data_IF_742521355057
#
_entry.id   IF_742521355057
#
_cell.length_a   1.000
_cell.length_b   1.000
_cell.length_c   1.000
_cell.angle_alpha   90.00
_cell.angle_beta   90.00
_cell.angle_gamma   90.00
#
_symmetry.space_group_name_H-M   'P 1'
#
loop_
_entity.id
_entity.type
_entity.pdbx_description
1 polymer ?
#
# COMPACT_ATOMS: atom_id res chain seq x y z
N UNK A 1 -22.33 -7.20 19.90
CA UNK A 1 -21.69 -8.10 20.72
C UNK A 1 -23.06 -8.83 21.82
N UNK A 2 -23.36 -10.02 21.29
CA UNK A 2 -24.80 -10.60 22.06
C UNK A 2 -23.53 -11.68 23.21
N UNK A 3 -23.85 -11.58 24.54
CA UNK A 3 -23.36 -12.16 25.48
C UNK A 3 -23.75 -13.36 25.65
N UNK A 4 -24.90 -13.98 24.52
CA UNK A 4 -25.64 -15.45 25.22
C UNK A 4 -25.18 -15.97 23.46
N UNK A 5 -24.32 -15.52 22.55
CA UNK A 5 -23.89 -16.27 21.48
C UNK A 5 -22.86 -16.90 21.71
N UNK A 6 -22.61 -17.98 21.21
CA UNK A 6 -21.17 -18.35 21.48
C UNK A 6 -20.32 -17.71 20.34
N UNK A 7 -18.88 -17.28 21.10
CA UNK A 7 -18.08 -16.56 20.53
C UNK A 7 -16.93 -17.76 19.87
N UNK A 8 -16.11 -16.88 18.48
CA UNK A 8 -15.62 -17.78 17.70
C UNK A 8 -14.07 -16.60 17.61
N UNK A 9 -13.34 -17.60 17.52
CA UNK A 9 -11.63 -16.99 17.94
C UNK A 9 -10.97 -17.23 16.96
N UNK A 10 -10.50 -16.93 16.11
CA UNK A 10 -9.37 -16.65 14.88
C UNK A 10 -7.92 -15.84 15.40
N UNK A 11 -7.26 -16.75 15.96
CA UNK A 11 -5.23 -16.46 16.20
C UNK A 11 -4.95 -16.04 14.75
N UNK A 12 -4.37 -14.26 14.95
CA UNK A 12 -3.58 -14.10 13.48
C UNK A 12 -2.38 -13.67 13.85
N UNK A 13 -1.60 -13.93 15.05
CA UNK A 13 -0.39 -13.89 14.86
C UNK A 13 0.50 -13.62 14.10
N UNK A 14 0.48 -14.08 13.36
CA UNK A 14 1.06 -14.18 11.95
C UNK A 14 0.58 -13.23 10.60
N UNK A 15 -0.47 -12.51 11.11
CA UNK A 15 -0.56 -11.66 10.00
C UNK A 15 -0.01 -10.19 10.32
N UNK A 16 0.19 -9.59 9.68
CA UNK A 16 0.52 -8.09 10.01
C UNK A 16 -0.24 -7.10 10.17
N UNK A 17 0.59 -6.07 10.88
CA UNK A 17 -0.83 -5.32 11.62
C UNK A 17 -1.53 -4.44 10.59
N UNK A 18 -0.91 -4.52 9.18
CA UNK A 18 -1.57 -3.55 8.16
C UNK A 18 -2.52 -4.79 7.59
N UNK A 19 -2.24 -5.92 7.45
CA UNK A 19 -3.39 -6.82 6.60
C UNK A 19 -4.19 -7.10 7.88
N UNK A 20 -3.98 -7.06 9.23
CA UNK A 20 -5.64 -6.83 10.07
C UNK A 20 -6.30 -6.09 10.31
N UNK A 21 -5.79 -5.10 9.40
CA UNK A 21 -6.34 -3.63 9.72
C UNK A 21 -7.39 -3.58 8.63
N UNK A 22 -7.02 -3.91 7.04
CA UNK A 22 -7.58 -4.22 6.25
C UNK A 22 -8.91 -5.13 6.48
N UNK A 23 -8.37 -6.36 7.30
CA UNK A 23 -9.75 -7.28 7.78
C UNK A 23 -10.37 -6.66 8.39
N UNK A 24 -10.21 -6.04 9.17
CA UNK A 24 -11.36 -5.00 10.01
C UNK A 24 -11.95 -4.35 9.30
N UNK A 25 -11.29 -3.63 8.16
CA UNK A 25 -12.23 -2.29 7.65
C UNK A 25 -12.98 -3.58 6.68
N UNK A 26 -13.00 -4.83 6.42
CA UNK A 26 -14.36 -5.41 4.99
C UNK A 26 -15.24 -5.91 6.17
N UNK A 27 -14.64 -6.65 7.63
CA UNK A 27 -15.79 -6.93 8.58
C UNK A 27 -16.55 -5.70 9.02
N UNK A 28 -16.49 -4.68 8.92
CA UNK A 28 -17.20 -3.05 8.90
C UNK A 28 -18.05 -3.05 7.59
N UNK A 29 -17.49 -3.82 6.81
CA UNK A 29 -18.26 -3.48 5.59
C UNK A 29 -19.29 -4.40 5.13
N UNK A 30 -19.25 -5.50 6.00
CA UNK A 30 -19.60 -6.83 6.37
C UNK A 30 -21.24 -6.93 7.20
N UNK A 31 -20.99 -5.49 7.86
CA UNK A 31 -21.54 -5.44 9.12
C UNK A 31 -21.49 -6.29 10.26
N UNK A 32 -20.14 -7.28 10.26
CA UNK A 32 -19.86 -8.19 11.14
C UNK A 32 -19.24 -7.35 12.78
N UNK A 33 -20.46 -7.58 13.89
CA UNK A 33 -19.67 -7.43 15.12
C UNK A 33 -19.03 -8.40 15.43
N UNK A 34 -17.70 -7.47 15.62
CA UNK A 34 -15.99 -8.23 15.99
C UNK A 34 -15.84 -7.21 17.02
N UNK A 35 -14.43 -8.34 17.59
CA UNK A 35 -13.71 -7.18 18.87
C UNK A 35 -12.08 -8.10 18.34
N UNK A 36 -11.23 -7.40 18.81
CA UNK A 36 -9.98 -7.58 18.84
C UNK A 36 -9.41 -8.14 20.48
N UNK A 37 -8.63 -9.03 20.80
CA UNK A 37 -7.92 -9.10 21.70
C UNK A 37 -6.68 -9.39 21.31
N UNK A 38 -5.51 -8.84 21.30
CA UNK A 38 -3.92 -8.23 20.51
C UNK A 38 -4.20 -8.47 19.02
N UNK A 39 -3.85 -10.19 18.95
CA UNK A 39 -3.80 -10.66 17.54
C UNK A 39 -5.01 -11.58 17.06
N UNK A 40 -5.84 -12.04 18.25
CA UNK A 40 -7.17 -12.57 18.37
C UNK A 40 -8.51 -11.99 17.83
N UNK A 41 -8.76 -12.09 16.71
CA UNK A 41 -10.40 -12.08 15.94
C UNK A 41 -11.43 -12.71 17.07
N UNK A 42 -12.34 -11.88 17.53
CA UNK A 42 -13.50 -12.76 18.56
C UNK A 42 -14.82 -12.10 17.60
N UNK A 43 -15.58 -13.01 17.14
CA UNK A 43 -16.72 -12.68 16.49
C UNK A 43 -17.92 -13.76 17.08
N UNK A 44 -18.99 -13.22 16.88
CA UNK A 44 -20.44 -13.95 17.35
C UNK A 44 -20.54 -15.55 16.16
N UNK A 45 -20.86 -16.44 16.49
CA UNK A 45 -20.51 -17.88 15.78
C UNK A 45 -21.52 -18.24 14.49
N UNK A 46 -22.66 -17.12 15.00
CA UNK A 46 -23.30 -17.01 13.43
C UNK A 46 -22.82 -16.44 12.70
N UNK A 47 -21.88 -15.75 12.27
CA UNK A 47 -21.52 -15.40 11.33
C UNK A 47 -19.88 -15.92 11.09
N UNK A 48 -19.69 -17.08 11.88
CA UNK A 48 -18.02 -17.62 11.35
C UNK A 48 -18.15 -18.02 9.49
N UNK A 49 -19.02 -18.42 9.00
CA UNK A 49 -19.30 -18.11 7.52
C UNK A 49 -18.75 -17.70 6.77
N UNK A 50 -19.31 -16.05 7.08
CA UNK A 50 -19.04 -14.69 6.10
C UNK A 50 -17.81 -14.23 7.10
N UNK A 51 -17.02 -14.79 8.27
CA UNK A 51 -16.02 -14.52 8.90
C UNK A 51 -15.08 -15.34 8.06
N UNK A 52 -14.87 -16.50 7.48
CA UNK A 52 -14.12 -17.14 6.55
C UNK A 52 -13.77 -16.67 5.46
N UNK A 53 -15.12 -16.74 4.75
CA UNK A 53 -14.86 -16.61 3.04
C UNK A 53 -13.89 -14.63 3.36
N UNK A 54 -14.02 -14.00 4.23
CA UNK A 54 -13.30 -12.42 3.93
C UNK A 54 -11.97 -12.82 4.48
N UNK A 55 -11.38 -14.23 5.37
CA UNK A 55 -10.48 -13.93 5.84
C UNK A 55 -9.56 -14.89 4.52
N UNK A 56 -10.34 -16.30 3.88
CA UNK A 56 -9.74 -16.64 2.47
C UNK A 56 -9.72 -15.41 1.92
N UNK A 57 -10.59 -14.51 1.31
CA UNK A 57 -10.09 -13.34 0.63
C UNK A 57 -9.09 -12.34 0.81
N UNK A 58 -8.74 -12.30 1.82
CA UNK A 58 -7.49 -11.55 2.28
C UNK A 58 -6.52 -12.21 2.21
N UNK A 59 -6.24 -13.47 2.55
CA UNK A 59 -5.60 -14.39 2.33
C UNK A 59 -4.73 -14.68 1.00
N UNK A 60 -6.01 -14.98 0.36
CA UNK A 60 -5.23 -14.76 -1.20
C UNK A 60 -5.16 -13.34 -1.73
N UNK A 61 -5.65 -12.07 -1.33
CA UNK A 61 -4.88 -10.57 -1.82
C UNK A 61 -3.48 -10.93 -1.20
N UNK A 62 -3.07 -10.88 -0.05
CA UNK A 62 -2.01 -11.01 0.23
C UNK A 62 -1.45 -11.89 -0.06
N UNK A 63 -0.91 -13.50 -0.43
CA UNK A 63 -0.85 -14.29 -1.10
C UNK A 63 -0.54 -13.63 -2.79
N UNK A 64 -1.67 -12.93 -3.68
CA UNK A 64 -1.06 -11.76 -4.87
C UNK A 64 0.11 -11.12 -4.34
N UNK A 65 0.16 -10.71 -3.34
CA UNK A 65 0.97 -9.36 -3.03
C UNK A 65 2.89 -10.46 -3.15
N UNK A 66 2.58 -11.34 -2.09
CA UNK A 66 3.97 -12.14 -2.24
C UNK A 66 4.32 -13.24 -3.17
N UNK A 67 3.55 -13.38 -4.27
CA UNK A 67 3.95 -13.73 -5.52
C UNK A 67 4.39 -12.85 -6.56
N UNK A 68 4.25 -11.28 -6.28
CA UNK A 68 5.07 -11.01 -6.97
C UNK A 68 6.41 -10.97 -7.06
N UNK A 69 7.05 -10.73 -8.57
CA UNK A 69 8.72 -10.17 -8.25
C UNK A 69 8.84 -8.90 -8.10
N UNK A 70 9.77 -9.28 -6.72
CA UNK A 70 10.77 -7.86 -6.48
C UNK A 70 10.97 -7.02 -7.48
N UNK A 71 10.90 -5.37 -6.88
CA UNK A 71 10.93 -4.95 -8.06
C UNK A 71 12.92 -4.96 -7.97
N UNK A 72 13.07 -4.53 -9.64
CA UNK A 72 14.86 -4.71 -9.93
C UNK A 72 14.88 -3.55 -9.10
N UNK A 73 16.68 -3.87 -8.29
CA UNK A 73 17.45 -1.88 -8.15
C UNK A 73 17.19 -1.26 -9.38
N UNK A 74 17.36 -1.31 -10.53
CA UNK A 74 17.86 -0.30 -11.57
C UNK A 74 17.03 0.41 -11.58
N UNK A 75 14.85 0.12 -11.88
CA UNK A 75 13.77 0.23 -11.13
C UNK A 75 13.90 1.72 -10.41
N UNK A 76 14.32 1.48 -9.49
CA UNK A 76 14.32 2.12 -8.23
C UNK A 76 15.42 3.45 -8.30
N UNK A 77 16.57 2.71 -9.14
CA UNK A 77 17.54 4.37 -9.41
C UNK A 77 16.68 4.78 -10.20
N UNK A 78 15.97 4.08 -11.40
CA UNK A 78 15.18 4.96 -12.68
C UNK A 78 14.32 5.83 -12.02
N UNK A 79 13.84 5.96 -10.66
CA UNK A 79 12.52 6.15 -9.87
C UNK A 79 13.55 7.58 -8.93
N UNK A 80 14.15 7.33 -8.69
CA UNK A 80 15.67 8.40 -8.19
C UNK A 80 15.65 9.38 -9.19
N UNK A 81 15.89 9.08 -10.04
CA UNK A 81 16.29 9.84 -11.28
C UNK A 81 15.71 10.55 -11.87
N UNK A 82 14.60 10.03 -12.13
CA UNK A 82 12.83 10.85 -12.89
C UNK A 82 12.46 11.56 -11.36
N UNK A 83 12.93 11.83 -10.12
CA UNK A 83 12.09 12.14 -9.15
C UNK A 83 13.14 13.66 -8.88
N UNK A 84 14.04 13.43 -9.28
CA UNK A 84 15.04 14.55 -9.29
C UNK A 84 14.74 15.34 -10.63
N UNK A 85 14.81 14.98 -11.64
CA UNK A 85 14.25 15.71 -12.90
C UNK A 85 12.95 16.19 -12.40
N UNK A 86 12.31 15.99 -11.79
CA UNK A 86 10.95 16.71 -11.31
C UNK A 86 11.51 17.67 -10.30
N UNK A 87 11.97 17.25 -9.34
CA UNK A 87 12.14 18.63 -8.06
C UNK A 87 13.08 19.30 -8.81
N UNK A 88 13.41 19.98 -9.93
CA UNK A 88 14.43 20.53 -10.80
C UNK A 88 13.61 20.98 -11.90
N UNK A 89 13.17 20.62 -12.16
CA UNK A 89 12.01 20.71 -13.31
C UNK A 89 10.38 19.98 -13.25
N UNK A 90 9.51 20.38 -13.12
CA UNK A 90 8.27 20.02 -12.53
C UNK A 90 7.33 19.69 -13.75
N UNK A 91 7.69 20.75 -14.97
CA UNK A 91 6.91 20.50 -15.81
C UNK A 91 7.42 19.93 -17.11
N UNK A 92 8.51 19.33 -16.90
CA UNK A 92 9.08 18.46 -17.81
C UNK A 92 8.07 17.03 -18.19
N UNK A 93 7.50 17.10 -19.44
CA UNK A 93 6.65 16.31 -19.72
C UNK A 93 7.14 14.74 -20.30
N UNK A 94 8.51 14.37 -20.96
CA UNK A 94 9.43 13.44 -20.47
C UNK A 94 9.85 12.81 -19.02
N UNK A 95 9.94 13.85 -18.05
CA UNK A 95 9.82 13.32 -16.59
C UNK A 95 8.71 12.60 -15.99
N UNK A 96 7.16 13.74 -16.29
CA UNK A 96 6.76 13.39 -15.72
C UNK A 96 5.64 11.67 -16.94
N UNK A 97 6.22 11.50 -17.70
CA UNK A 97 6.15 9.59 -18.65
C UNK A 97 6.69 9.26 -18.44
N UNK A 98 7.76 9.14 -17.61
CA UNK A 98 8.85 8.05 -17.56
C UNK A 98 8.73 7.79 -16.27
N UNK A 99 8.00 8.97 -15.13
CA UNK A 99 7.39 8.46 -13.72
C UNK A 99 5.99 7.75 -14.06
N UNK A 100 5.29 7.73 -14.77
CA UNK A 100 4.11 7.00 -15.19
C UNK A 100 3.94 5.61 -15.55
N UNK A 101 5.50 4.98 -16.16
CA UNK A 101 5.52 4.24 -16.85
C UNK A 101 6.61 3.31 -15.24
N UNK A 102 7.37 4.35 -14.43
CA UNK A 102 7.82 3.09 -13.43
C UNK A 102 6.88 3.16 -12.74
N UNK A 103 6.11 3.64 -12.29
CA UNK A 103 4.81 4.01 -11.09
C UNK A 103 4.00 2.53 -11.77
N UNK A 104 3.09 2.09 -13.19
CA UNK A 104 3.24 0.85 -13.59
C UNK A 104 3.51 -0.49 -12.90
N UNK A 105 5.36 -0.37 -13.27
CA UNK A 105 6.07 -1.18 -12.68
C UNK A 105 6.10 -1.72 -11.37
N UNK A 106 6.52 -0.77 -10.23
CA UNK A 106 6.35 -0.15 -9.07
C UNK A 106 5.13 -1.06 -8.41
N UNK A 107 3.97 -0.41 -9.28
CA UNK A 107 2.26 -1.23 -8.09
C UNK A 107 2.22 -2.44 -8.73
N UNK A 108 3.00 -3.18 -9.79
CA UNK A 108 2.33 -4.74 -9.75
C UNK A 108 3.90 -5.60 -9.58
N UNK A 109 4.52 -4.78 -8.68
CA UNK A 109 6.15 -5.52 -8.01
C UNK A 109 5.84 -5.69 -6.34
N UNK A 110 6.55 -6.69 -5.61
CA UNK A 110 6.78 -6.42 -4.58
C UNK A 110 7.87 -5.63 -4.18
N UNK A 111 7.61 -5.71 -2.84
CA UNK A 111 8.69 -4.80 -2.02
C UNK A 111 10.07 -5.48 -2.34
N UNK A 112 10.81 -4.78 -2.64
CA UNK A 112 12.70 -5.37 -2.33
C UNK A 112 13.03 -5.42 -1.41
N UNK A 113 13.84 -6.61 -1.05
CA UNK A 113 14.03 -7.86 0.45
C UNK A 113 14.53 -6.58 1.42
N UNK A 114 15.10 -5.47 1.08
CA UNK A 114 15.71 -4.24 2.37
C UNK A 114 14.66 -3.40 2.64
N UNK A 115 13.81 -3.44 1.90
CA UNK A 115 12.55 -2.58 2.22
C UNK A 115 11.90 -3.37 2.67
N UNK A 116 10.98 -2.47 4.09
CA UNK A 116 9.74 -2.98 4.81
C UNK A 116 8.75 -2.63 4.05
N UNK A 117 7.73 -3.09 4.16
CA UNK A 117 6.06 -3.56 3.62
C UNK A 117 5.54 -1.52 3.61
N UNK A 118 6.11 -1.70 4.82
CA UNK A 118 5.24 0.34 5.14
C UNK A 118 6.18 1.14 3.98
N UNK A 119 7.65 1.21 4.10
CA UNK A 119 8.00 2.02 3.61
C UNK A 119 7.96 2.03 2.05
N UNK A 120 7.56 0.59 1.46
CA UNK A 120 7.43 0.38 -0.20
C UNK A 120 5.96 1.12 -0.49
N UNK A 121 5.02 0.94 0.70
CA UNK A 121 3.52 1.52 0.35
C UNK A 121 3.96 3.07 0.21
N UNK A 122 4.60 3.75 1.17
CA UNK A 122 4.89 5.22 1.24
C UNK A 122 5.54 5.79 -0.38
N UNK A 123 6.92 4.99 -0.59
CA UNK A 123 7.41 5.23 -1.81
C UNK A 123 6.09 5.29 -3.13
N UNK A 124 5.16 4.35 -2.95
CA UNK A 124 3.91 4.22 -4.29
C UNK A 124 2.93 5.18 -3.95
N UNK A 125 2.87 5.46 -2.79
CA UNK A 125 1.64 7.18 -2.40
C UNK A 125 2.03 8.02 -2.46
N UNK A 126 3.89 8.22 -2.63
CA UNK A 126 4.45 9.55 -3.03
C UNK A 126 4.49 9.60 -4.21
N UNK A 127 4.75 8.29 -4.98
CA UNK A 127 4.64 8.24 -6.55
C UNK A 127 3.24 8.83 -7.20
N UNK A 128 2.46 8.21 -6.92
CA UNK A 128 0.76 8.72 -7.45
C UNK A 128 0.67 10.13 -6.83
N UNK A 129 1.15 10.97 -5.36
CA UNK A 129 0.58 12.17 -5.43
C UNK A 129 1.47 12.99 -6.68
N UNK A 130 2.47 12.37 -6.43
CA UNK A 130 3.02 13.56 -7.75
C UNK A 130 2.85 13.55 -9.30
N UNK A 131 2.38 12.21 -9.44
CA UNK A 131 1.82 12.58 -11.16
C UNK A 131 0.39 13.07 -10.88
N UNK A 132 -0.65 12.94 -9.42
CA UNK A 132 -1.63 13.72 -9.43
C UNK A 132 -1.28 15.45 -9.68
N UNK A 133 -0.26 15.86 -8.79
CA UNK A 133 0.01 17.04 -8.44
C UNK A 133 0.27 17.44 -10.21
N UNK A 134 0.92 16.47 -11.19
CA UNK A 134 1.25 17.13 -12.45
C UNK A 134 0.24 17.04 -13.39
N UNK A 135 -0.92 15.94 -13.19
CA UNK A 135 -1.82 16.05 -14.34
C UNK A 135 -3.15 17.13 -13.65
N UNK A 136 -3.15 17.28 -12.76
CA UNK A 136 -3.91 18.83 -11.87
C UNK A 136 -5.27 19.18 -13.04
N UNK A 137 -6.22 19.17 -12.47
CA UNK A 137 -7.74 19.47 -13.43
C UNK A 137 -7.71 20.85 -14.23
N UNK A 138 -6.64 21.72 -14.09
CA UNK A 138 -6.68 22.67 -15.31
C UNK A 138 -5.39 23.41 -15.48
N UNK A 139 -4.38 22.70 -14.15
CA UNK A 139 -2.96 23.29 -14.57
C UNK A 139 -2.17 22.34 -13.31
N UNK A 140 -0.76 21.97 -13.90
CA UNK A 140 -0.18 21.43 -13.07
C UNK A 140 0.56 22.15 -11.41
N UNK A 141 0.13 21.84 -10.43
CA UNK A 141 0.62 22.38 -9.40
C UNK A 141 2.25 21.52 -8.73
N UNK A 142 3.21 22.48 -9.62
CA UNK A 142 4.23 22.92 -9.82
C UNK A 142 5.32 22.56 -7.85
N UNK A 143 4.73 23.18 -7.16
CA UNK A 143 5.39 23.60 -5.66
C UNK A 143 4.82 22.14 -5.37
N UNK A 144 3.38 21.74 -5.25
CA UNK A 144 3.07 20.20 -4.65
C UNK A 144 4.64 18.99 -5.15
N UNK A 145 3.96 19.24 -6.88
CA UNK A 145 4.93 17.97 -7.27
C UNK A 145 6.74 17.95 -6.79
N UNK A 146 7.16 19.20 -6.93
CA UNK A 146 8.78 19.39 -6.27
C UNK A 146 8.71 19.02 -4.76
N UNK A 147 7.65 19.56 -3.78
CA UNK A 147 7.80 18.96 -2.40
C UNK A 147 7.92 17.63 -1.96
N UNK A 148 6.49 16.93 -3.00
CA UNK A 148 6.36 15.26 -2.78
C UNK A 148 7.58 14.49 -3.64
N UNK A 149 8.26 15.55 -4.50
CA UNK A 149 8.97 14.39 -5.07
C UNK A 149 10.48 14.50 -4.37
N UNK A 150 10.79 15.82 -3.89
CA UNK A 150 12.12 15.64 -2.59
C UNK A 150 12.10 14.63 -1.48
N UNK A 151 10.76 14.62 -1.20
CA UNK A 151 10.38 13.62 0.05
C UNK A 151 10.46 12.48 -1.02
N UNK A 152 9.66 11.77 -2.17
CA UNK A 152 10.24 10.95 -2.28
C UNK A 152 11.94 10.51 -2.64
N UNK A 153 12.44 11.33 -2.81
CA UNK A 153 13.39 11.54 -3.24
C UNK A 153 14.83 11.19 -1.88
N UNK A 154 14.35 11.80 -0.92
CA UNK A 154 14.61 11.53 0.23
C UNK A 154 14.57 10.02 0.65
N UNK A 155 13.31 9.73 0.97
CA UNK A 155 12.67 7.77 1.09
C UNK A 155 14.18 6.98 0.48
N UNK A 156 14.29 7.70 -0.79
CA UNK A 156 14.69 6.42 -2.25
C UNK A 156 16.27 6.33 -1.42
N UNK A 157 17.01 7.83 -0.87
CA UNK A 157 18.12 7.15 -0.81
C UNK A 157 18.47 6.49 0.82
N UNK A 158 17.92 6.84 1.29
CA UNK A 158 17.70 5.77 2.63
C UNK A 158 17.57 4.92 2.74
N UNK A 159 17.32 3.93 1.69
CA UNK A 159 17.27 2.46 1.40
C UNK A 159 18.11 2.18 0.27
N UNK A 160 18.63 2.79 -0.56
CA UNK A 160 19.42 2.48 -1.77
C UNK A 160 20.82 2.21 -1.28
#
# INVERSE_FOLDING_TARGET
MNLNEPIIEWELDEWSSEVRAELTMMLNEAGIEHRWEETVLLVESKNETEVEEILDEIENLGNEVEARDEVDEKVLRQLLDVTQKIQINPTDARAAADLASIREEIDNAGAPGDIGDSVWRQIKDLASQIEDALVGASRPDEVSAMDLAGRLGAVLRANL
#
